data_IF_841247122279
#
_entry.id   IF_841247122279
#
_cell.length_a   1.000
_cell.length_b   1.000
_cell.length_c   1.000
_cell.angle_alpha   90.00
_cell.angle_beta   90.00
_cell.angle_gamma   90.00
#
_symmetry.space_group_name_H-M   'P 1'
#
loop_
_entity.id
_entity.type
_entity.pdbx_description
1 polymer ?
#
# COMPACT_ATOMS: atom_id res chain seq x y z
N UNK A 1 -45.23 44.25 -17.33
CA UNK A 1 -44.92 43.89 -18.88
C UNK A 1 -43.64 44.05 -19.02
N UNK A 2 -42.97 43.24 -19.43
CA UNK A 2 -41.88 43.34 -20.40
C UNK A 2 -40.67 44.38 -20.29
N UNK A 3 -39.44 43.82 -19.86
CA UNK A 3 -38.37 44.27 -20.95
C UNK A 3 -37.13 43.17 -20.09
N UNK A 4 -37.01 42.07 -21.34
CA UNK A 4 -35.43 41.43 -21.03
C UNK A 4 -34.99 42.33 -21.29
N UNK A 5 -33.58 42.42 -21.24
CA UNK A 5 -31.92 42.68 -21.63
C UNK A 5 -31.30 41.41 -21.25
N UNK A 6 -31.01 40.47 -22.42
CA UNK A 6 -29.44 39.44 -22.18
C UNK A 6 -28.23 40.67 -22.79
N UNK A 7 -27.48 40.26 -22.07
CA UNK A 7 -26.03 40.64 -22.16
C UNK A 7 -25.16 39.53 -21.79
N UNK A 8 -24.95 38.35 -22.78
CA UNK A 8 -23.65 37.28 -22.94
C UNK A 8 -22.46 38.37 -23.41
N UNK A 9 -22.03 38.07 -21.91
CA UNK A 9 -20.15 38.27 -23.05
C UNK A 9 -19.52 36.72 -21.87
N UNK A 10 -19.46 35.41 -22.61
CA UNK A 10 -18.25 34.69 -22.29
C UNK A 10 -16.92 35.30 -21.47
N UNK A 11 -16.36 34.73 -20.28
CA UNK A 11 -15.03 34.33 -19.94
C UNK A 11 -14.99 33.14 -19.87
N UNK A 12 -14.47 32.61 -20.54
CA UNK A 12 -13.36 31.07 -20.51
C UNK A 12 -12.50 31.00 -19.63
N UNK A 13 -12.57 30.03 -18.98
CA UNK A 13 -11.52 29.18 -18.38
C UNK A 13 -10.46 29.41 -17.82
N UNK A 14 -9.47 29.48 -16.29
CA UNK A 14 -8.58 29.48 -16.06
C UNK A 14 -8.32 28.47 -14.92
N UNK A 15 -8.24 27.31 -14.74
CA UNK A 15 -8.10 26.34 -13.95
C UNK A 15 -6.61 26.08 -13.05
N UNK A 16 -6.34 26.84 -11.73
CA UNK A 16 -5.27 27.05 -10.64
C UNK A 16 -5.14 25.14 -10.19
N UNK A 17 -4.07 24.34 -10.77
CA UNK A 17 -4.02 23.79 -9.54
C UNK A 17 -3.60 23.61 -8.37
N UNK A 18 -3.89 23.46 -7.51
CA UNK A 18 -3.19 23.16 -6.06
C UNK A 18 -3.32 22.06 -5.39
N UNK A 19 -1.89 21.06 -5.55
CA UNK A 19 -1.75 19.53 -4.79
C UNK A 19 -1.28 20.15 -3.23
N UNK A 20 -2.12 19.57 -2.43
CA UNK A 20 -0.96 19.55 -1.18
C UNK A 20 -2.46 19.92 0.00
N UNK A 21 -2.82 18.85 0.78
CA UNK A 21 -3.27 18.57 1.99
C UNK A 21 -3.92 19.72 3.06
N UNK A 22 -5.64 19.51 2.57
CA UNK A 22 -6.12 19.17 4.12
C UNK A 22 -7.64 19.53 3.60
N UNK A 23 -7.90 17.62 3.87
CA UNK A 23 -9.70 17.24 3.76
C UNK A 23 -10.50 18.50 3.96
N UNK A 24 -11.58 18.95 3.48
CA UNK A 24 -12.32 19.42 4.31
C UNK A 24 -13.74 18.98 3.21
N UNK A 25 -14.06 17.64 3.71
CA UNK A 25 -15.22 17.44 3.42
C UNK A 25 -17.26 17.91 2.90
N UNK A 26 -17.32 19.28 3.21
CA UNK A 26 -18.72 19.81 2.78
C UNK A 26 -18.74 20.93 2.03
N UNK A 27 -19.39 20.24 0.66
CA UNK A 27 -19.84 20.79 -0.63
C UNK A 27 -21.05 21.33 0.02
N UNK A 28 -21.34 22.43 0.44
CA UNK A 28 -22.57 23.59 0.03
C UNK A 28 -22.34 23.94 -1.34
N UNK A 29 -23.34 24.16 -2.03
CA UNK A 29 -23.62 24.16 -3.43
C UNK A 29 -23.70 25.64 -3.69
N UNK A 30 -22.91 26.16 -4.46
CA UNK A 30 -22.74 27.25 -4.80
C UNK A 30 -24.14 28.24 -4.96
N UNK A 31 -25.47 27.60 -5.57
CA UNK A 31 -26.50 28.58 -6.04
C UNK A 31 -27.40 28.31 -4.04
N UNK A 32 -26.84 27.86 -3.03
CA UNK A 32 -27.43 27.74 -1.87
C UNK A 32 -26.49 28.58 -0.89
N UNK A 33 -25.08 28.92 -1.20
CA UNK A 33 -24.53 29.97 -0.62
C UNK A 33 -24.82 31.91 -1.65
N UNK A 34 -25.35 31.67 -2.83
CA UNK A 34 -25.94 33.03 -3.25
C UNK A 34 -27.07 33.19 -3.07
N UNK A 35 -28.41 32.44 -2.85
CA UNK A 35 -28.96 32.91 -2.10
C UNK A 35 -28.95 33.56 -0.41
N UNK A 36 -28.28 32.88 0.12
CA UNK A 36 -27.66 33.34 1.55
C UNK A 36 -26.96 34.49 1.12
N UNK A 37 -26.29 34.42 0.10
CA UNK A 37 -25.44 36.66 0.15
C UNK A 37 -26.34 37.21 -0.40
N UNK A 38 -27.76 36.97 -1.43
CA UNK A 38 -28.07 38.05 -1.87
C UNK A 38 -29.25 39.23 -0.30
N UNK A 39 -28.70 38.02 0.54
CA UNK A 39 -29.53 38.81 1.98
C UNK A 39 -28.56 40.02 2.75
N UNK A 40 -27.81 39.38 2.75
CA UNK A 40 -25.86 40.73 3.16
C UNK A 40 -25.01 40.02 3.12
N UNK A 41 -24.59 40.49 1.91
CA UNK A 41 -23.64 39.96 0.55
C UNK A 41 -22.07 40.04 1.58
N UNK A 42 -22.05 41.62 2.01
CA UNK A 42 -20.59 41.48 2.96
C UNK A 42 -20.40 40.50 4.09
N UNK A 43 -21.18 40.08 4.27
CA UNK A 43 -20.86 39.31 5.55
C UNK A 43 -20.61 37.62 5.22
N UNK A 44 -21.28 37.37 4.08
CA UNK A 44 -21.04 36.04 3.80
C UNK A 44 -19.56 35.55 2.98
N UNK A 45 -19.07 36.82 3.00
CA UNK A 45 -17.66 36.27 2.29
C UNK A 45 -16.80 36.58 3.30
N UNK A 46 -16.85 37.28 4.13
CA UNK A 46 -15.98 37.73 5.38
C UNK A 46 -16.08 36.50 6.04
N UNK A 47 -17.53 35.64 6.50
CA UNK A 47 -17.32 34.52 7.34
C UNK A 47 -16.72 33.13 6.65
N UNK A 48 -16.80 33.27 5.21
CA UNK A 48 -16.50 31.98 4.54
C UNK A 48 -15.02 31.83 4.55
N UNK A 49 -14.50 33.21 4.39
CA UNK A 49 -12.93 33.26 4.36
C UNK A 49 -12.19 33.26 5.87
N UNK A 50 -13.41 33.38 7.16
CA UNK A 50 -13.40 33.17 8.04
C UNK A 50 -13.08 31.45 8.94
N UNK A 51 -14.21 31.02 8.39
CA UNK A 51 -14.70 29.68 9.18
C UNK A 51 -15.09 28.67 7.82
N UNK A 52 -14.47 28.95 6.52
CA UNK A 52 -14.90 27.65 5.49
C UNK A 52 -16.03 27.83 5.25
N UNK A 53 -16.82 27.66 3.69
CA UNK A 53 -18.02 27.63 3.41
C UNK A 53 -19.08 27.41 4.20
N UNK A 54 -18.55 26.08 5.01
CA UNK A 54 -19.67 25.58 5.80
C UNK A 54 -20.23 26.62 7.47
N UNK A 55 -18.95 26.80 7.97
CA UNK A 55 -18.61 27.36 9.13
C UNK A 55 -19.03 28.89 8.64
N UNK A 56 -18.98 29.22 7.57
CA UNK A 56 -19.32 30.77 6.98
C UNK A 56 -21.03 31.46 7.06
N UNK A 57 -21.72 30.67 6.49
CA UNK A 57 -22.60 29.98 6.39
C UNK A 57 -23.35 29.46 7.77
N UNK A 58 -22.96 28.88 8.50
CA UNK A 58 -23.53 28.78 10.30
C UNK A 58 -23.60 30.15 10.80
N UNK A 59 -22.58 30.91 10.78
CA UNK A 59 -21.98 32.50 11.09
C UNK A 59 -23.31 33.22 10.76
N UNK A 60 -23.44 33.46 9.79
CA UNK A 60 -24.99 33.91 9.46
C UNK A 60 -26.22 33.70 9.63
N UNK A 61 -26.26 32.28 9.67
CA UNK A 61 -28.19 31.69 10.44
C UNK A 61 -27.86 31.69 11.48
N UNK A 62 -26.69 32.13 13.24
CA UNK A 62 -26.36 32.56 14.07
C UNK A 62 -26.90 34.08 14.13
N UNK A 63 -26.68 34.94 13.28
CA UNK A 63 -26.61 36.62 13.31
C UNK A 63 -28.25 36.41 12.70
N UNK A 64 -28.60 35.35 12.23
CA UNK A 64 -29.82 35.92 12.08
C UNK A 64 -31.17 34.98 12.85
N UNK A 65 -31.55 35.50 13.99
CA UNK A 65 -32.47 35.27 14.79
C UNK A 65 -32.92 33.41 15.50
N UNK A 66 -31.94 33.01 15.24
CA UNK A 66 -32.25 31.38 15.19
C UNK A 66 -30.95 30.38 16.11
N UNK A 67 -29.89 31.14 16.19
CA UNK A 67 -28.59 31.08 17.02
C UNK A 67 -28.79 30.30 18.28
N UNK A 68 -29.80 30.68 18.94
CA UNK A 68 -30.46 30.28 20.38
C UNK A 68 -30.76 29.13 19.82
N UNK A 69 -31.97 28.90 19.06
CA UNK A 69 -32.80 27.88 18.40
C UNK A 69 -31.77 26.43 18.38
N UNK A 70 -31.05 26.84 16.89
CA UNK A 70 -30.00 26.16 16.76
C UNK A 70 -29.45 25.11 17.63
N UNK A 71 -28.44 26.05 19.09
CA UNK A 71 -27.75 25.19 20.03
C UNK A 71 -28.57 24.72 20.71
N UNK A 72 -30.12 25.12 21.09
CA UNK A 72 -30.86 24.06 21.45
C UNK A 72 -32.07 23.25 21.12
N UNK A 73 -31.67 22.91 20.20
CA UNK A 73 -32.32 22.29 18.70
C UNK A 73 -33.17 21.32 19.37
N UNK A 74 -32.49 20.16 19.92
CA UNK A 74 -32.57 19.28 20.49
C UNK A 74 -34.01 19.47 21.67
N UNK A 75 -34.19 20.11 22.15
CA UNK A 75 -35.35 21.02 23.29
C UNK A 75 -37.01 21.48 22.59
N UNK A 76 -36.37 21.85 21.36
CA UNK A 76 -37.66 22.28 20.33
C UNK A 76 -38.44 21.60 20.35
N UNK A 77 -39.65 22.02 19.61
CA UNK A 77 -41.03 21.15 19.78
C UNK A 77 -40.56 20.61 18.17
N UNK A 78 -41.53 19.35 17.96
CA UNK A 78 -41.20 18.54 16.71
C UNK A 78 -41.65 19.51 15.25
N UNK A 79 -42.59 20.45 15.35
CA UNK A 79 -43.55 21.60 14.56
C UNK A 79 -42.04 22.27 14.07
N UNK A 80 -41.41 23.26 14.90
CA UNK A 80 -40.55 24.30 15.08
C UNK A 80 -38.98 23.24 14.54
N UNK A 81 -38.38 21.97 15.05
CA UNK A 81 -37.74 21.37 14.15
C UNK A 81 -37.97 20.95 12.99
N UNK A 82 -39.28 20.55 12.26
CA UNK A 82 -39.55 20.41 10.90
C UNK A 82 -39.34 21.84 10.22
N UNK A 83 -39.83 23.09 10.92
CA UNK A 83 -39.48 24.46 10.29
C UNK A 83 -37.63 24.70 9.83
N UNK A 84 -37.12 24.27 11.07
CA UNK A 84 -36.01 24.47 10.93
C UNK A 84 -34.74 23.51 9.57
N UNK A 85 -35.43 22.45 9.45
CA UNK A 85 -35.08 21.64 8.64
C UNK A 85 -35.56 22.04 7.33
N UNK A 86 -36.73 22.50 7.26
CA UNK A 86 -37.26 22.91 5.97
C UNK A 86 -36.75 24.21 5.61
N UNK A 87 -35.72 25.11 6.30
CA UNK A 87 -34.84 26.17 5.66
C UNK A 87 -33.57 25.13 5.26
N UNK A 88 -33.03 24.41 6.01
CA UNK A 88 -31.69 23.68 6.18
C UNK A 88 -31.25 22.58 6.71
N UNK A 89 -31.75 21.78 5.35
CA UNK A 89 -31.61 20.05 5.85
C UNK A 89 -30.61 19.59 6.95
N UNK A 90 -29.39 19.85 6.68
CA UNK A 90 -27.97 19.61 7.27
C UNK A 90 -28.40 20.05 8.82
N UNK A 91 -29.47 20.49 9.22
CA UNK A 91 -29.73 21.05 10.96
C UNK A 91 -29.96 19.28 11.38
N UNK A 92 -29.96 18.75 10.60
CA UNK A 92 -30.90 17.53 10.82
C UNK A 92 -29.28 16.42 12.04
N UNK A 93 -28.54 16.37 11.69
CA UNK A 93 -26.85 16.13 12.19
C UNK A 93 -27.47 16.15 13.75
N UNK A 94 -27.41 17.76 14.05
CA UNK A 94 -27.44 18.57 15.19
C UNK A 94 -28.46 17.73 16.46
N UNK A 95 -29.80 16.96 15.48
CA UNK A 95 -30.87 16.45 16.21
C UNK A 95 -30.54 15.03 16.59
N UNK A 96 -30.71 14.76 17.87
CA UNK A 96 -30.35 13.59 18.29
C UNK A 96 -31.76 12.30 18.38
N UNK A 97 -31.47 11.51 17.66
CA UNK A 97 -32.55 10.70 16.79
C UNK A 97 -33.70 11.29 16.44
N UNK A 98 -33.58 11.56 15.16
CA UNK A 98 -34.49 12.83 14.89
C UNK A 98 -35.53 11.62 14.66
N UNK A 99 -37.28 11.91 14.41
CA UNK A 99 -38.36 11.40 14.57
C UNK A 99 -38.40 11.09 13.01
N UNK A 100 -38.94 10.22 12.77
CA UNK A 100 -39.36 10.12 11.21
C UNK A 100 -39.24 10.78 10.32
N UNK A 101 -40.34 11.79 10.48
CA UNK A 101 -41.05 13.48 9.73
C UNK A 101 -39.92 14.27 9.83
N UNK A 102 -38.79 14.47 10.77
CA UNK A 102 -37.94 15.32 10.96
C UNK A 102 -36.64 14.67 9.64
N UNK A 103 -36.40 13.24 9.54
CA UNK A 103 -35.70 12.65 8.55
C UNK A 103 -36.14 12.31 6.85
N UNK A 104 -37.73 12.46 6.41
CA UNK A 104 -38.25 12.44 5.49
C UNK A 104 -38.02 13.56 5.06
N UNK A 105 -38.22 14.83 5.81
CA UNK A 105 -38.30 16.07 5.42
C UNK A 105 -36.53 16.59 4.67
N UNK A 106 -35.60 16.28 5.49
CA UNK A 106 -34.69 15.90 5.34
C UNK A 106 -33.94 15.76 4.27
N UNK A 107 -34.61 14.19 3.75
CA UNK A 107 -34.58 13.86 2.75
C UNK A 107 -35.15 14.09 1.49
N UNK A 108 -36.17 14.63 1.52
CA UNK A 108 -36.84 14.87 0.18
C UNK A 108 -36.65 16.33 0.13
N UNK A 109 -36.07 17.15 0.68
CA UNK A 109 -34.89 18.17 -0.22
C UNK A 109 -33.81 17.65 -1.13
N UNK A 110 -33.16 16.86 -0.40
CA UNK A 110 -32.04 16.03 -0.78
C UNK A 110 -31.59 14.38 -0.94
N UNK A 111 -32.11 13.78 -1.47
CA UNK A 111 -31.68 12.66 -1.36
C UNK A 111 -30.51 12.11 0.00
N UNK A 112 -28.83 12.58 -0.39
CA UNK A 112 -27.87 12.59 0.09
C UNK A 112 -27.83 12.76 1.34
N UNK A 113 -28.68 13.75 1.68
CA UNK A 113 -29.13 14.27 3.26
C UNK A 113 -29.41 13.29 4.23
N UNK A 114 -29.30 11.91 4.09
CA UNK A 114 -29.35 10.77 4.80
C UNK A 114 -28.23 10.65 5.32
N UNK A 115 -27.13 10.83 4.93
CA UNK A 115 -25.68 10.78 5.32
C UNK A 115 -25.63 11.40 6.95
N UNK A 116 -25.94 12.60 6.69
CA UNK A 116 -26.25 13.43 8.08
C UNK A 116 -27.58 13.13 9.21
N UNK A 117 -28.29 11.60 8.82
CA UNK A 117 -29.70 11.37 9.57
C UNK A 117 -29.17 10.27 10.53
N UNK A 118 -28.67 10.36 11.99
CA UNK A 118 -28.33 9.31 12.86
C UNK A 118 -29.28 8.72 13.08
N UNK A 119 -29.08 7.28 12.52
CA UNK A 119 -30.33 6.15 12.50
C UNK A 119 -31.17 6.45 11.42
N UNK A 120 -31.05 6.35 10.45
CA UNK A 120 -32.38 6.70 9.08
C UNK A 120 -33.50 5.35 9.00
N UNK A 121 -34.63 5.51 9.06
CA UNK A 121 -35.70 4.51 9.15
C UNK A 121 -35.33 3.59 7.65
N UNK A 122 -35.87 2.45 7.48
CA UNK A 122 -35.83 1.95 6.48
C UNK A 122 -36.90 2.90 5.21
N UNK A 123 -38.03 3.43 5.87
CA UNK A 123 -39.43 4.30 5.05
C UNK A 123 -38.09 5.44 4.29
N UNK A 124 -37.50 6.17 5.06
CA UNK A 124 -36.62 6.98 4.70
C UNK A 124 -35.34 6.42 3.53
N UNK A 125 -34.68 5.46 3.76
CA UNK A 125 -34.03 4.81 2.67
C UNK A 125 -34.46 4.84 1.52
N UNK A 126 -35.72 4.51 1.57
CA UNK A 126 -36.78 3.58 0.28
C UNK A 126 -36.99 4.99 -0.69
N UNK A 127 -37.25 6.24 0.46
CA UNK A 127 -37.61 7.36 0.02
C UNK A 127 -36.58 8.31 -0.76
N UNK A 128 -35.48 8.11 0.35
CA UNK A 128 -34.12 8.79 -0.60
C UNK A 128 -33.55 8.26 -2.16
N UNK A 129 -33.87 6.96 -1.92
CA UNK A 129 -33.59 5.80 -2.93
C UNK A 129 -34.52 5.49 -3.98
N UNK A 130 -35.69 6.16 -4.05
CA UNK A 130 -36.94 5.81 -4.90
C UNK A 130 -36.93 6.32 -6.30
N UNK A 131 -35.35 6.83 -6.48
CA UNK A 131 -34.86 7.12 -7.82
C UNK A 131 -33.56 6.59 -8.79
N UNK A 132 -34.02 5.77 -9.62
CA UNK A 132 -32.78 4.62 -9.65
C UNK A 132 -31.55 5.69 -10.44
N UNK A 133 -32.45 6.55 -11.60
CA UNK A 133 -31.00 7.58 -11.83
C UNK A 133 -30.17 8.65 -10.97
N UNK A 134 -31.00 9.19 -10.04
CA UNK A 134 -30.39 9.92 -9.06
C UNK A 134 -29.18 9.02 -8.13
N UNK A 135 -30.27 7.83 -8.17
CA UNK A 135 -29.61 6.95 -7.26
C UNK A 135 -27.88 6.01 -7.76
N UNK A 136 -27.75 5.71 -9.26
CA UNK A 136 -26.72 5.65 -10.02
C UNK A 136 -25.79 6.95 -10.02
N UNK A 137 -26.47 8.07 -10.55
CA UNK A 137 -25.44 9.63 -10.06
C UNK A 137 -24.90 9.67 -8.89
N UNK A 138 -25.61 8.79 -8.07
CA UNK A 138 -24.90 9.07 -6.18
C UNK A 138 -23.73 8.44 -5.73
N UNK A 139 -23.98 7.15 -5.96
CA UNK A 139 -22.90 6.09 -6.15
C UNK A 139 -21.58 6.39 -7.30
N UNK A 140 -21.98 6.89 -8.37
CA UNK A 140 -20.70 7.46 -8.96
C UNK A 140 -20.04 8.51 -8.55
N UNK A 141 -20.65 9.50 -8.04
CA UNK A 141 -20.07 10.45 -7.14
C UNK A 141 -19.88 10.38 -5.71
N UNK A 142 -20.36 9.73 -4.95
CA UNK A 142 -19.59 9.26 -3.63
C UNK A 142 -20.18 7.52 -3.64
N UNK A 143 -19.12 6.61 -3.85
CA UNK A 143 -19.11 5.08 -3.97
C UNK A 143 -19.43 4.60 -2.89
N UNK A 144 -19.01 5.66 -1.53
CA UNK A 144 -19.60 4.95 0.23
C UNK A 144 -21.05 5.14 0.18
N UNK A 145 -21.97 5.86 -0.56
CA UNK A 145 -23.33 6.04 -0.11
C UNK A 145 -23.90 4.69 -0.51
N UNK A 146 -23.61 3.40 -1.28
CA UNK A 146 -24.15 2.01 -1.35
C UNK A 146 -24.22 1.65 -0.26
N UNK A 147 -23.25 2.14 1.06
CA UNK A 147 -23.82 1.75 2.32
C UNK A 147 -25.33 1.78 3.07
N UNK A 148 -25.74 2.98 2.55
CA UNK A 148 -27.09 3.28 2.55
C UNK A 148 -28.12 2.33 2.21
N UNK A 149 -27.86 1.98 0.59
CA UNK A 149 -28.82 1.11 0.12
C UNK A 149 -29.26 0.41 0.44
N UNK A 150 -30.45 -0.30 0.75
CA UNK A 150 -31.00 -1.80 0.83
C UNK A 150 -31.03 -2.40 -0.37
N UNK A 151 -30.10 -3.59 -0.38
CA UNK A 151 -30.26 -4.42 -1.20
C UNK A 151 -30.28 -3.86 -2.72
N UNK A 152 -28.64 -3.19 -3.11
CA UNK A 152 -28.39 -2.43 -4.18
C UNK A 152 -28.53 -3.78 -5.28
N UNK A 153 -29.08 -3.48 -6.72
CA UNK A 153 -29.34 -3.97 -7.63
C UNK A 153 -27.80 -4.05 -8.22
N UNK A 154 -27.46 -5.25 -9.19
CA UNK A 154 -25.75 -5.47 -10.08
C UNK A 154 -25.55 -3.93 -10.18
N UNK A 155 -26.54 -3.08 -11.17
CA UNK A 155 -25.88 -2.16 -11.90
C UNK A 155 -25.69 -1.21 -10.95
N UNK A 156 -26.01 -1.07 -9.85
CA UNK A 156 -25.97 0.36 -9.09
C UNK A 156 -24.22 -0.47 -8.41
N UNK A 157 -24.37 -1.41 -7.92
CA UNK A 157 -23.08 -2.36 -7.24
C UNK A 157 -22.13 -2.29 -8.16
N UNK A 158 -22.03 -2.42 -9.29
CA UNK A 158 -20.97 -2.56 -10.53
C UNK A 158 -20.61 -1.00 -10.73
N UNK A 159 -21.33 -0.45 -10.67
CA UNK A 159 -21.04 1.45 -11.07
C UNK A 159 -20.26 1.80 -9.54
N UNK A 160 -20.73 1.16 -8.10
CA UNK A 160 -20.06 2.05 -7.04
C UNK A 160 -18.71 1.55 -7.38
N UNK A 161 -18.57 0.18 -7.58
CA UNK A 161 -16.97 -0.54 -7.45
C UNK A 161 -16.15 -0.17 -8.22
N UNK A 162 -16.74 0.58 -9.69
CA UNK A 162 -15.79 0.84 -10.63
C UNK A 162 -15.92 2.30 -10.07
N UNK A 163 -15.92 2.77 -9.31
CA UNK A 163 -15.43 4.75 -8.83
C UNK A 163 -14.90 4.47 -7.99
N UNK A 164 -14.53 3.27 -6.95
CA UNK A 164 -14.12 2.85 -5.84
C UNK A 164 -14.12 1.45 -5.10
N UNK A 165 -13.25 0.75 -5.88
CA UNK A 165 -13.34 -0.74 -5.10
C UNK A 165 -13.07 -0.94 -3.88
N UNK A 166 -12.81 -0.30 -3.19
CA UNK A 166 -12.83 -0.56 -1.50
C UNK A 166 -14.45 -1.00 -1.16
N UNK A 167 -15.36 0.08 -1.76
CA UNK A 167 -16.67 0.33 -1.59
C UNK A 167 -17.15 -1.67 -1.42
N UNK A 168 -16.65 -2.30 -2.06
CA UNK A 168 -17.30 -3.78 -1.83
C UNK A 168 -17.36 -4.36 -0.46
N UNK A 169 -16.49 -3.68 0.14
CA UNK A 169 -16.94 -4.04 2.04
C UNK A 169 -18.15 -4.01 2.57
N UNK A 170 -19.40 -3.12 1.57
CA UNK A 170 -20.72 -2.99 2.02
C UNK A 170 -21.61 -3.78 1.47
N UNK A 171 -21.13 -4.65 0.37
CA UNK A 171 -21.87 -5.45 -0.95
C UNK A 171 -21.58 -6.34 -0.15
N UNK A 172 -23.01 -6.67 0.68
CA UNK A 172 -23.64 -8.09 0.95
C UNK A 172 -23.71 -9.19 -0.31
N UNK A 173 -22.43 -10.39 0.14
CA UNK A 173 -22.67 -11.28 -1.23
C UNK A 173 -22.35 -11.30 -2.79
N UNK A 174 -20.96 -9.79 -3.28
CA UNK A 174 -21.25 -9.61 -4.16
C UNK A 174 -20.81 -10.66 -5.20
N UNK A 175 -21.21 -10.64 -6.40
CA UNK A 175 -21.15 -11.75 -7.51
C UNK A 175 -19.98 -12.01 -8.17
N UNK A 176 -19.39 -12.50 -9.03
CA UNK A 176 -17.99 -12.59 -9.34
C UNK A 176 -17.40 -11.69 -10.14
N UNK A 177 -18.89 -11.17 -11.36
CA UNK A 177 -18.39 -9.97 -11.63
C UNK A 177 -18.21 -8.56 -10.74
N UNK A 178 -18.67 -8.32 -9.85
CA UNK A 178 -18.38 -7.34 -9.26
C UNK A 178 -17.31 -7.49 -8.29
N UNK A 179 -16.85 -8.37 -7.90
CA UNK A 179 -15.64 -8.99 -7.46
C UNK A 179 -14.61 -8.92 -8.28
N UNK A 180 -14.68 -9.39 -9.23
CA UNK A 180 -13.70 -8.70 -10.57
C UNK A 180 -13.46 -7.43 -10.69
N UNK A 181 -14.64 -7.03 -11.02
CA UNK A 181 -14.50 -5.11 -10.76
C UNK A 181 -13.60 -4.18 -9.57
N UNK A 182 -14.17 -4.72 -8.54
CA UNK A 182 -13.29 -4.23 -7.21
C UNK A 182 -12.19 -4.51 -7.36
N UNK A 183 -11.38 -5.53 -7.43
CA UNK A 183 -10.10 -5.31 -7.65
C UNK A 183 -9.78 -5.10 -8.67
N UNK A 184 -10.21 -4.69 -10.11
CA UNK A 184 -9.66 -4.33 -10.95
C UNK A 184 -9.81 -2.79 -10.54
N UNK A 185 -10.76 -2.16 -9.87
CA UNK A 185 -10.39 -0.14 -9.68
C UNK A 185 -9.37 -0.54 -8.79
N UNK A 186 -9.19 -1.24 -7.48
CA UNK A 186 -8.56 -1.60 -6.52
C UNK A 186 -7.60 -3.05 -6.32
N UNK A 187 -6.80 -3.18 -6.42
CA UNK A 187 -6.37 -4.28 -5.71
C UNK A 187 -6.57 -4.99 -4.52
N UNK A 188 -6.32 -3.99 -3.47
CA UNK A 188 -6.47 -4.36 -1.83
C UNK A 188 -7.90 -4.33 -2.06
N UNK A 189 -8.97 -4.15 -2.76
CA UNK A 189 -10.09 -4.94 -2.04
C UNK A 189 -10.37 -6.58 -1.87
N UNK A 190 -9.61 -6.92 -2.42
CA UNK A 190 -9.56 -8.24 -2.16
C UNK A 190 -9.85 -8.85 -0.54
N UNK A 191 -9.27 -7.48 0.15
CA UNK A 191 -9.46 -7.83 1.47
C UNK A 191 -10.45 -8.32 1.84
N UNK A 192 -11.44 -7.58 1.39
CA UNK A 192 -13.01 -7.64 1.73
C UNK A 192 -13.96 -8.62 1.25
N UNK A 193 -13.25 -9.82 0.50
CA UNK A 193 -13.50 -10.30 -0.78
C UNK A 193 -13.69 -11.95 0.36
N UNK A 194 -14.60 -12.88 0.77
CA UNK A 194 -14.48 -13.97 1.02
C UNK A 194 -14.40 -14.80 0.04
N UNK A 195 -12.85 -15.75 -0.03
CA UNK A 195 -12.84 -16.93 -0.57
C UNK A 195 -13.07 -16.45 -2.05
N UNK A 196 -12.15 -15.20 -2.21
CA UNK A 196 -12.00 -15.54 -4.06
C UNK A 196 -11.51 -16.24 -4.90
N UNK A 197 -11.80 -16.01 -6.17
CA UNK A 197 -11.55 -17.43 -6.90
C UNK A 197 -9.86 -16.82 -7.58
N UNK A 198 -9.30 -18.01 -8.04
CA UNK A 198 -7.86 -17.62 -8.76
C UNK A 198 -7.63 -16.73 -9.75
N UNK A 199 -8.63 -16.51 -10.61
CA UNK A 199 -9.02 -15.34 -11.39
C UNK A 199 -9.04 -13.54 -10.72
N UNK A 200 -9.93 -13.58 -9.59
CA UNK A 200 -9.38 -12.44 -8.84
C UNK A 200 -8.29 -12.26 -7.72
N UNK A 201 -7.96 -13.63 -7.13
CA UNK A 201 -6.48 -13.15 -6.76
C UNK A 201 -5.52 -12.61 -7.97
N UNK A 202 -5.72 -13.20 -9.09
CA UNK A 202 -4.39 -13.08 -10.15
C UNK A 202 -5.03 -11.30 -10.57
N UNK A 203 -6.23 -11.58 -10.71
CA UNK A 203 -6.47 -9.79 -11.23
C UNK A 203 -5.85 -8.73 -9.94
N UNK A 204 -6.11 -8.91 -8.87
CA UNK A 204 -5.78 -8.09 -7.54
C UNK A 204 -4.45 -7.63 -7.58
N UNK A 205 -3.53 -9.00 -7.71
CA UNK A 205 -1.96 -9.02 -7.47
C UNK A 205 -1.87 -8.41 -9.09
N UNK A 206 -2.40 -8.39 -9.62
CA UNK A 206 -2.10 -7.61 -11.26
C UNK A 206 -1.95 -5.99 -11.03
N UNK A 207 -3.42 -5.98 -10.34
CA UNK A 207 -3.44 -4.27 -9.78
C UNK A 207 -2.24 -3.78 -8.80
N UNK A 208 -2.69 -4.58 -7.60
CA UNK A 208 -1.39 -4.00 -6.68
C UNK A 208 -0.84 -5.45 -6.02
N UNK A 209 0.33 -5.01 -6.48
CA UNK A 209 1.56 -6.16 -5.30
C UNK A 209 1.00 -6.22 -3.99
N UNK A 210 0.82 -5.36 -3.36
CA UNK A 210 0.85 -5.73 -2.01
C UNK A 210 -0.54 -6.41 -1.27
N UNK A 211 -1.45 -6.47 -2.74
CA UNK A 211 -2.34 -7.37 -2.33
C UNK A 211 -2.40 -8.54 -2.01
N UNK A 212 -0.81 -9.35 -2.30
CA UNK A 212 -0.33 -10.50 -2.02
C UNK A 212 -0.39 -10.69 -0.40
N UNK A 213 -0.39 -10.03 0.39
CA UNK A 213 -0.83 -10.08 1.48
C UNK A 213 -1.79 -10.59 2.25
N UNK A 214 -3.20 -10.32 1.80
CA UNK A 214 -4.89 -10.85 1.59
C UNK A 214 -4.85 -11.95 1.64
N UNK A 215 -4.09 -12.58 0.64
CA UNK A 215 -4.09 -13.87 -0.37
C UNK A 215 -3.55 -15.04 1.05
N UNK A 216 -4.65 -15.22 1.43
CA UNK A 216 -4.02 -16.71 2.09
C UNK A 216 -3.61 -18.12 0.85
N UNK A 217 -2.50 -18.75 1.54
CA UNK A 217 -1.50 -19.99 0.80
C UNK A 217 -1.43 -19.37 -0.70
N UNK A 218 -0.91 -17.69 -1.32
CA UNK A 218 -0.62 -17.89 -2.65
C UNK A 218 0.17 -18.77 -3.30
N UNK A 219 -0.59 -19.19 -4.60
CA UNK A 219 0.47 -20.44 -5.15
C UNK A 219 1.60 -19.99 -6.30
N UNK A 220 2.33 -20.29 -6.66
CA UNK A 220 3.82 -20.37 -6.85
C UNK A 220 3.57 -18.86 -7.95
N UNK A 221 2.54 -19.23 -8.53
CA UNK A 221 2.31 -18.42 -10.03
C UNK A 221 2.27 -16.84 -9.67
N UNK A 222 1.80 -17.04 -8.66
CA UNK A 222 0.53 -15.58 -7.96
C UNK A 222 2.11 -14.79 -6.97
N UNK A 223 3.15 -15.66 -6.43
CA UNK A 223 4.04 -15.01 -5.43
C UNK A 223 5.13 -14.98 -6.87
N UNK A 224 5.15 -15.04 -7.78
CA UNK A 224 6.32 -14.43 -8.59
C UNK A 224 5.60 -13.62 -9.59
N UNK A 225 3.84 -13.35 -9.46
CA UNK A 225 3.56 -12.15 -10.45
C UNK A 225 3.62 -10.79 -9.25
N UNK A 226 3.52 -11.06 -8.22
CA UNK A 226 3.79 -10.05 -7.14
C UNK A 226 5.37 -10.00 -6.93
N UNK A 227 5.97 -10.63 -7.00
CA UNK A 227 7.73 -10.23 -6.94
C UNK A 227 8.25 -9.51 -8.02
N UNK A 228 7.64 -9.99 -9.42
CA UNK A 228 7.53 -9.42 -10.24
C UNK A 228 7.32 -7.94 -10.53
N UNK A 229 6.60 -7.28 -10.36
CA UNK A 229 5.85 -6.23 -9.89
C UNK A 229 6.57 -5.40 -9.05
N UNK A 230 7.15 -5.65 -7.87
CA UNK A 230 7.86 -5.17 -6.72
C UNK A 230 8.41 -6.75 -5.92
N UNK A 231 10.05 -6.79 -5.76
CA UNK A 231 10.71 -7.94 -5.25
C UNK A 231 10.02 -7.84 -3.92
N UNK A 232 9.96 -6.85 -3.33
CA UNK A 232 10.12 -6.04 -1.49
C UNK A 232 8.02 -7.25 -1.74
N UNK A 233 7.66 -7.66 -2.65
CA UNK A 233 6.24 -8.30 -2.14
C UNK A 233 6.76 -9.81 -1.29
N UNK A 234 7.87 -10.41 -1.84
CA UNK A 234 8.68 -11.53 -1.12
C UNK A 234 8.32 -11.39 0.59
N UNK A 235 8.36 -9.65 0.94
CA UNK A 235 8.66 -9.58 2.23
C UNK A 235 6.76 -10.04 3.39
N UNK A 236 5.54 -10.08 2.20
CA UNK A 236 4.40 -10.25 2.40
C UNK A 236 3.54 -11.55 1.80
N UNK A 237 4.83 -12.30 1.55
CA UNK A 237 4.17 -13.77 1.44
C UNK A 237 4.66 -14.64 2.40
N UNK A 238 4.05 -15.09 3.49
CA UNK A 238 4.09 -16.08 4.39
C UNK A 238 5.11 -17.24 4.12
N UNK A 239 4.96 -18.17 2.75
CA UNK A 239 5.78 -19.35 2.65
C UNK A 239 6.38 -19.31 1.18
N UNK A 240 7.27 -18.28 1.07
CA UNK A 240 7.84 -17.90 -0.65
C UNK A 240 8.38 -19.46 -0.94
N UNK A 241 7.88 -19.37 -1.73
CA UNK A 241 8.56 -20.74 -2.96
C UNK A 241 9.91 -20.79 -3.25
N UNK A 242 10.66 -21.50 -3.63
CA UNK A 242 12.14 -21.11 -4.03
C UNK A 242 12.09 -20.40 -5.16
N UNK A 243 11.09 -20.61 -6.53
CA UNK A 243 10.75 -19.58 -7.70
C UNK A 243 10.89 -18.46 -6.86
N UNK A 244 9.70 -17.48 -6.56
CA UNK A 244 9.59 -16.91 -5.87
C UNK A 244 10.96 -15.55 -5.17
N UNK A 245 11.77 -16.09 -4.80
CA UNK A 245 13.08 -16.12 -3.93
C UNK A 245 13.84 -15.51 -5.14
N UNK A 246 13.87 -16.81 -5.83
CA UNK A 246 14.73 -16.53 -7.11
C UNK A 246 14.78 -15.05 -7.68
N UNK A 247 13.28 -15.12 -7.99
CA UNK A 247 12.29 -13.85 -8.90
C UNK A 247 12.91 -12.40 -8.09
N UNK A 248 12.39 -12.91 -6.64
CA UNK A 248 12.68 -11.47 -6.01
C UNK A 248 14.53 -11.06 -6.02
N UNK A 249 15.48 -11.96 -5.78
CA UNK A 249 16.77 -12.08 -5.59
C UNK A 249 17.35 -11.10 -6.76
N UNK A 250 16.70 -10.88 -8.09
CA UNK A 250 17.09 -10.50 -9.39
C UNK A 250 17.24 -8.92 -9.00
N UNK A 251 15.98 -8.36 -8.35
CA UNK A 251 15.54 -7.17 -8.06
C UNK A 251 16.05 -6.52 -6.55
N UNK A 252 16.49 -7.30 -5.64
CA UNK A 252 16.29 -7.11 -4.27
C UNK A 252 17.94 -6.59 -4.26
N UNK A 253 17.65 -5.25 -4.02
CA UNK A 253 19.06 -4.04 -3.43
C UNK A 253 19.30 -4.24 -2.11
N UNK A 254 21.12 -4.33 -2.15
CA UNK A 254 21.14 -4.88 -0.26
C UNK A 254 20.53 -5.48 0.52
N UNK A 255 21.51 -6.62 -0.04
CA UNK A 255 20.74 -7.95 0.78
C UNK A 255 21.81 -8.25 1.89
N UNK A 256 21.02 -7.85 3.04
CA UNK A 256 22.20 -8.54 4.06
C UNK A 256 22.00 -9.68 4.46
N UNK A 257 22.57 -10.41 3.97
CA UNK A 257 23.34 -11.66 4.07
C UNK A 257 23.29 -12.29 5.61
N UNK A 258 22.43 -13.21 5.76
CA UNK A 258 23.42 -14.09 7.26
C UNK A 258 24.39 -15.41 6.47
N UNK A 259 25.55 -15.07 6.43
CA UNK A 259 26.66 -15.69 6.49
C UNK A 259 26.05 -17.37 6.35
N UNK A 260 26.13 -18.01 5.51
CA UNK A 260 26.14 -19.56 5.03
C UNK A 260 27.20 -19.66 3.81
N UNK A 261 28.62 -19.93 3.74
CA UNK A 261 29.50 -20.27 3.01
C UNK A 261 29.84 -22.03 3.31
N UNK A 262 28.95 -22.14 4.48
CA UNK A 262 29.37 -23.79 4.62
C UNK A 262 29.62 -24.86 3.41
N UNK A 263 30.56 -25.60 3.83
CA UNK A 263 30.58 -27.10 2.78
C UNK A 263 31.71 -26.38 1.62
N UNK A 264 32.07 -25.46 1.64
CA UNK A 264 33.07 -25.03 0.49
C UNK A 264 34.41 -25.97 0.79
N UNK A 265 34.69 -26.55 -0.05
CA UNK A 265 36.39 -27.67 -0.45
C UNK A 265 36.86 -27.23 -1.64
N UNK A 266 38.04 -26.55 -1.63
CA UNK A 266 39.29 -26.44 -2.52
C UNK A 266 40.32 -28.03 -1.95
N UNK A 267 40.01 -29.03 -2.90
CA UNK A 267 41.29 -30.14 -2.72
C UNK A 267 42.11 -29.50 -4.35
N UNK A 268 43.23 -29.60 -3.67
CA UNK A 268 44.43 -29.37 -4.58
C UNK A 268 45.23 -30.63 -4.34
N UNK A 269 46.22 -31.07 -5.07
CA UNK A 269 47.32 -31.72 -5.15
C UNK A 269 47.79 -31.84 -4.16
N UNK A 270 48.40 -31.06 -2.73
CA UNK A 270 49.12 -31.41 -1.85
C UNK A 270 47.96 -30.82 -0.91
N UNK A 271 47.33 -29.58 -1.02
CA UNK A 271 46.41 -28.79 0.13
C UNK A 271 45.14 -29.18 -0.09
N UNK A 272 44.53 -29.30 0.92
CA UNK A 272 43.10 -29.11 1.17
C UNK A 272 42.47 -27.97 1.83
N UNK A 273 41.58 -27.27 1.56
CA UNK A 273 41.20 -25.72 2.20
C UNK A 273 39.73 -26.30 2.17
N UNK A 274 39.15 -26.30 3.67
CA UNK A 274 37.94 -26.11 3.68
C UNK A 274 36.91 -25.10 4.79
N UNK A 275 36.32 -24.58 4.39
CA UNK A 275 35.17 -23.78 4.96
C UNK A 275 34.49 -23.63 5.56
N UNK A 276 34.18 -23.63 6.92
CA UNK A 276 33.94 -24.58 8.48
C UNK A 276 32.29 -23.14 8.24
N UNK A 277 32.59 -22.05 8.50
CA UNK A 277 31.19 -20.72 8.32
C UNK A 277 31.99 -19.84 7.75
N UNK A 278 31.16 -18.65 8.47
CA UNK A 278 31.81 -17.55 7.74
C UNK A 278 32.69 -16.73 8.48
N UNK A 279 33.30 -17.36 9.10
CA UNK A 279 34.52 -16.68 10.33
C UNK A 279 35.73 -17.39 9.99
N UNK A 280 35.80 -18.73 9.80
CA UNK A 280 36.57 -19.65 9.97
C UNK A 280 36.86 -20.93 8.89
N UNK A 281 37.89 -20.46 8.63
CA UNK A 281 38.53 -21.77 7.37
C UNK A 281 39.90 -22.58 8.26
N UNK A 282 40.01 -23.59 7.20
CA UNK A 282 40.90 -24.72 7.79
C UNK A 282 42.00 -24.72 6.43
N UNK A 283 43.20 -25.04 6.62
CA UNK A 283 44.12 -25.88 5.28
C UNK A 283 45.13 -26.71 6.14
N UNK A 284 44.78 -27.91 5.41
CA UNK A 284 45.58 -29.03 5.35
C UNK A 284 46.45 -29.42 4.52
N UNK A 285 47.93 -29.61 5.25
CA UNK A 285 48.90 -30.11 4.06
C UNK A 285 48.72 -31.93 4.13
N UNK A 286 48.31 -32.45 2.92
CA UNK A 286 48.52 -33.84 2.61
C UNK A 286 49.90 -34.59 2.37
N UNK A 287 50.83 -34.12 2.94
CA UNK A 287 52.02 -34.70 2.05
C UNK A 287 52.69 -34.69 3.50
N UNK A 288 53.89 -35.29 3.48
CA UNK A 288 55.37 -35.80 4.59
C UNK A 288 55.72 -34.31 4.23
N UNK A 289 55.69 -33.43 3.48
CA UNK A 289 57.10 -32.26 3.39
C UNK A 289 55.76 -31.19 3.81
N UNK A 290 57.05 -30.02 4.45
CA UNK A 290 57.00 -28.71 4.45
C UNK A 290 56.07 -27.74 3.17
N UNK A 291 55.18 -27.21 3.77
CA UNK A 291 54.51 -26.56 2.28
C UNK A 291 54.37 -24.82 2.93
N UNK A 292 55.26 -24.14 2.14
CA UNK A 292 55.22 -22.72 2.39
C UNK A 292 53.75 -22.03 1.50
N UNK A 293 52.66 -21.32 2.12
CA UNK A 293 51.99 -21.17 1.85
C UNK A 293 52.12 -19.48 1.25
N UNK A 294 52.25 -18.93 0.02
CA UNK A 294 52.49 -17.63 -0.07
C UNK A 294 51.80 -16.45 -0.16
N UNK A 295 50.48 -17.05 -0.22
CA UNK A 295 49.31 -16.15 -0.56
C UNK A 295 47.80 -16.63 -0.91
N UNK A 296 46.78 -16.63 0.21
CA UNK A 296 45.96 -17.16 -0.07
C UNK A 296 44.57 -16.42 0.09
N UNK A 297 44.11 -16.05 -1.39
CA UNK A 297 42.92 -14.80 -1.36
C UNK A 297 41.62 -15.59 -2.11
N UNK A 298 40.83 -14.71 -0.98
CA UNK A 298 39.30 -14.96 -1.43
C UNK A 298 38.41 -13.50 -2.19
N UNK A 299 37.56 -14.15 -2.94
CA UNK A 299 36.67 -13.30 -3.54
C UNK A 299 35.19 -13.60 -2.55
N UNK A 300 34.61 -12.52 -1.64
CA UNK A 300 33.10 -12.45 -0.73
C UNK A 300 33.03 -11.42 -1.21
N UNK A 301 31.78 -11.03 -2.23
CA UNK A 301 30.84 -9.96 -2.11
C UNK A 301 31.81 -8.67 -2.42
N UNK A 302 31.05 -7.60 -1.74
CA UNK A 302 31.39 -6.25 -1.66
C UNK A 302 31.03 -5.93 -0.45
N UNK A 303 32.42 -5.78 0.17
CA UNK A 303 32.42 -5.28 1.60
C UNK A 303 31.74 -3.71 1.43
N UNK A 304 31.28 -3.62 2.73
CA UNK A 304 30.93 -1.96 3.27
C UNK A 304 32.27 -1.29 3.16
N UNK A 305 33.19 -1.48 2.88
CA UNK A 305 34.43 -0.21 2.57
C UNK A 305 35.07 -0.85 1.34
N UNK A 306 34.34 -1.63 0.36
CA UNK A 306 34.28 -1.54 -0.99
C UNK A 306 35.57 -2.53 -1.32
N UNK A 307 36.25 -3.38 -0.65
CA UNK A 307 36.46 -4.67 -0.91
C UNK A 307 35.76 -6.03 -1.32
N UNK A 308 36.22 -6.27 -2.42
CA UNK A 308 35.87 -7.60 -2.52
C UNK A 308 36.41 -8.61 -2.73
N UNK A 309 38.08 -8.86 -2.49
CA UNK A 309 39.26 -9.64 -2.31
C UNK A 309 39.88 -9.31 -0.95
N UNK A 310 39.78 -10.81 -0.29
CA UNK A 310 41.07 -10.35 1.22
C UNK A 310 41.79 -11.62 1.28
N UNK A 311 43.11 -11.21 1.34
CA UNK A 311 44.23 -11.77 1.43
C UNK A 311 45.16 -12.28 2.98
N UNK A 312 45.60 -13.38 2.83
CA UNK A 312 46.13 -13.73 4.53
C UNK A 312 47.91 -13.90 4.23
N UNK A 313 47.93 -13.31 5.10
CA UNK A 313 50.04 -13.60 5.07
C UNK A 313 50.63 -14.58 4.71
N UNK A 314 51.81 -14.62 4.52
CA UNK A 314 52.73 -15.88 4.06
C UNK A 314 52.55 -16.55 5.09
N UNK A 315 52.51 -18.22 5.34
CA UNK A 315 53.00 -18.84 6.32
C UNK A 315 53.23 -20.61 5.99
N UNK A 316 54.45 -21.12 6.50
CA UNK A 316 54.11 -22.21 6.85
C UNK A 316 53.41 -23.30 7.27
N UNK A 317 53.29 -24.59 6.42
CA UNK A 317 52.24 -25.93 7.51
C UNK A 317 53.17 -26.85 7.52
N UNK A 318 53.64 -27.29 8.53
CA UNK A 318 54.23 -28.81 8.52
C UNK A 318 53.63 -29.79 7.73
N UNK A 319 54.38 -30.97 7.91
CA UNK A 319 54.03 -32.04 7.41
C UNK A 319 52.68 -32.47 8.11
N UNK A 320 51.69 -32.91 7.12
CA UNK A 320 50.10 -33.80 7.75
C UNK A 320 49.72 -32.85 8.81
N UNK A 321 49.93 -31.59 8.52
CA UNK A 321 49.44 -30.57 9.67
C UNK A 321 47.92 -30.27 9.05
N UNK A 322 47.42 -29.30 9.94
CA UNK A 322 45.98 -28.88 9.70
C UNK A 322 46.19 -27.56 10.74
N UNK A 323 45.80 -26.38 10.03
CA UNK A 323 46.16 -25.03 10.42
C UNK A 323 44.66 -24.50 10.19
N UNK A 324 43.82 -23.98 11.55
CA UNK A 324 42.55 -23.29 11.31
C UNK A 324 43.02 -21.39 11.45
N UNK A 325 41.87 -20.98 10.72
CA UNK A 325 42.74 -19.58 10.34
C UNK A 325 41.11 -18.52 10.16
N UNK A 326 40.96 -17.49 10.59
CA UNK A 326 39.78 -16.72 10.84
C UNK A 326 40.05 -15.57 9.31
N UNK A 327 38.66 -15.20 9.10
CA UNK A 327 38.26 -13.85 8.12
C UNK A 327 38.24 -12.84 8.97
N UNK A 328 38.46 -11.32 8.55
CA UNK A 328 38.65 -10.33 8.63
C UNK A 328 37.32 -9.73 7.85
N UNK A 329 36.72 -9.60 8.76
CA UNK A 329 35.47 -8.90 7.71
C UNK A 329 34.69 -7.28 8.26
N UNK A 330 34.40 -6.61 7.51
CA UNK A 330 33.30 -5.44 8.06
C UNK A 330 31.87 -6.63 8.39
N UNK A 331 30.96 -5.41 8.94
CA UNK A 331 29.68 -6.31 9.53
C UNK A 331 29.32 -6.43 8.96
N UNK A 332 28.42 -6.23 7.41
CA UNK A 332 27.92 -6.01 6.10
C UNK A 332 28.72 -6.42 4.47
N UNK A 333 28.28 -7.48 4.15
CA UNK A 333 28.68 -7.62 3.06
C UNK A 333 27.23 -7.35 2.00
N UNK A 334 28.19 -6.61 0.84
CA UNK A 334 26.59 -6.60 -0.29
C UNK A 334 26.88 -7.27 -1.60
N UNK A 335 26.48 -8.47 -2.26
CA UNK A 335 25.90 -8.46 -3.05
C UNK A 335 25.47 -7.78 -4.17
N UNK A 336 26.34 -7.81 -5.45
CA UNK A 336 26.03 -7.66 -6.97
C UNK A 336 24.70 -7.85 -7.09
N UNK A 337 23.79 -7.03 -8.55
CA UNK A 337 22.40 -8.03 -8.38
C UNK A 337 22.95 -8.60 -9.44
N UNK A 338 21.76 -9.73 -9.32
CA UNK A 338 21.39 -10.89 -10.17
C UNK A 338 21.15 -12.04 -8.95
N UNK A 339 20.68 -12.95 -9.81
CA UNK A 339 19.89 -14.07 -9.06
C UNK A 339 21.40 -15.08 -8.01
N UNK A 340 22.27 -14.61 -8.71
CA UNK A 340 23.91 -15.18 -8.21
C UNK A 340 24.75 -14.86 -7.61
N UNK A 341 25.59 -14.74 -6.45
CA UNK A 341 26.76 -14.86 -6.14
C UNK A 341 27.84 -15.57 -6.44
N UNK A 342 29.17 -15.28 -6.86
CA UNK A 342 30.26 -15.77 -6.57
C UNK A 342 31.18 -16.12 -5.45
N UNK A 343 31.67 -17.24 -5.38
CA UNK A 343 32.45 -16.97 -3.93
C UNK A 343 34.12 -18.23 -4.41
N UNK A 344 34.88 -17.51 -4.44
CA UNK A 344 36.15 -18.48 -5.04
C UNK A 344 37.31 -18.06 -4.14
N UNK A 345 38.33 -18.88 -4.28
CA UNK A 345 40.00 -19.29 -3.71
C UNK A 345 40.92 -18.97 -4.61
N UNK A 346 41.79 -18.03 -4.52
CA UNK A 346 42.89 -18.58 -5.00
C UNK A 346 44.06 -18.98 -4.12
N UNK A 347 45.15 -19.64 -4.29
CA UNK A 347 45.90 -19.81 -3.51
C UNK A 347 47.45 -19.91 -4.09
N UNK A 348 48.49 -19.53 -3.78
CA UNK A 348 49.67 -19.53 -4.11
C UNK A 348 51.08 -20.13 -3.48
N UNK A 349 51.15 -21.68 -3.66
CA UNK A 349 52.07 -22.31 -2.73
C UNK A 349 52.92 -22.87 -3.21
N UNK A 350 54.14 -22.99 -2.32
CA UNK A 350 55.75 -23.88 -2.66
C UNK A 350 55.87 -24.84 -1.80
N UNK A 351 56.06 -26.24 -2.84
CA UNK A 351 56.70 -27.01 -1.63
C UNK A 351 57.85 -27.75 -2.73
N UNK A 352 59.42 -27.75 -1.85
CA UNK A 352 60.44 -28.37 -2.32
C UNK A 352 60.82 -26.67 -3.19
N UNK A 353 61.12 -27.18 -4.25
CA UNK A 353 61.48 -25.95 -5.57
C UNK A 353 60.27 -25.91 -6.68
N UNK A 354 59.40 -26.12 -6.04
CA UNK A 354 58.02 -26.05 -7.25
C UNK A 354 57.12 -25.23 -6.52
N UNK A 355 56.71 -24.14 -7.07
CA UNK A 355 55.09 -23.43 -7.16
C UNK A 355 54.60 -23.31 -8.12
N UNK A 356 53.22 -23.53 -6.97
CA UNK A 356 52.10 -24.06 -7.62
C UNK A 356 50.69 -23.00 -7.40
N UNK A 357 49.42 -22.98 -8.02
CA UNK A 357 48.55 -22.37 -8.07
C UNK A 357 47.06 -22.83 -8.00
N UNK A 358 46.22 -22.41 -7.02
CA UNK A 358 45.29 -23.31 -7.22
C UNK A 358 43.80 -22.47 -7.08
N UNK A 359 42.73 -22.18 -7.79
CA UNK A 359 41.63 -22.07 -7.89
C UNK A 359 40.36 -22.62 -7.91
N UNK A 360 39.23 -21.78 -7.04
CA UNK A 360 38.04 -22.55 -7.32
C UNK A 360 36.87 -21.66 -7.13
N UNK A 361 35.80 -21.43 -8.28
CA UNK A 361 34.54 -20.04 -7.78
C UNK A 361 33.52 -21.02 -7.87
N UNK A 362 32.50 -21.05 -7.03
CA UNK A 362 31.51 -21.50 -6.69
C UNK A 362 30.52 -20.47 -6.99
N UNK A 363 29.29 -21.05 -7.99
CA UNK A 363 28.19 -19.88 -7.49
C UNK A 363 26.72 -20.39 -7.02
N UNK A 364 26.13 -19.37 -6.18
CA UNK A 364 25.01 -19.36 -5.32
C UNK A 364 24.00 -19.03 -5.40
N UNK A 365 22.83 -18.87 -5.04
CA UNK A 365 21.62 -18.38 -5.64
C UNK A 365 21.71 -17.42 -4.07
N UNK A 366 21.22 -16.24 -4.72
CA UNK A 366 21.08 -14.81 -3.90
C UNK A 366 20.36 -14.71 -2.48
N UNK A 367 19.27 -15.51 -3.23
CA UNK A 367 17.91 -16.27 -2.41
C UNK A 367 17.96 -17.23 -1.47
N UNK A 368 18.75 -17.67 -1.61
CA UNK A 368 19.45 -19.12 -0.16
C UNK A 368 19.96 -17.92 0.83
N UNK A 369 20.44 -16.48 0.69
CA UNK A 369 21.53 -15.96 2.02
C UNK A 369 20.07 -14.65 2.04
N UNK A 370 18.87 -13.94 1.58
CA UNK A 370 18.58 -13.35 1.93
C UNK A 370 17.57 -13.38 3.10
N UNK A 371 17.84 -12.57 4.51
CA UNK A 371 16.60 -12.76 5.13
C UNK A 371 15.92 -11.65 4.78
N UNK A 372 14.39 -12.32 4.77
CA UNK A 372 13.52 -11.38 4.53
C UNK A 372 12.56 -10.98 5.32
N UNK A 373 13.32 -10.50 6.69
CA UNK A 373 12.83 -9.82 7.79
C UNK A 373 11.46 -9.38 7.61
N UNK A 374 10.34 -9.74 8.26
CA UNK A 374 8.80 -9.33 8.22
C UNK A 374 8.61 -8.17 9.03
N UNK A 375 8.34 -7.25 8.27
CA UNK A 375 7.37 -5.70 8.92
C UNK A 375 6.50 -6.02 9.46
#
# INVERSE_FOLDING_TARGET
MKKILLLSTSITLLTFLFTGCNVVKHSVTYPAYLNASNMDGTKARMYSEKYGLHGGYLKLMEEHEWESDIKNINNLDEKKQIEMIKQNALLIERINNPKESLQLEAVSQHWSNIKYINNPTNRVKEEAFKNEEKLLESVIKYPSMIKYIENPNEKIQLSAVKADGLVIEHIKIPSNSIQLEAVKSNGLAIKYITNPSELIKSEAVRNNWRSISYIENPNETLQIEAVKKDWEAIKYIKNPTLAAKIEASKNAKMVRTNHKMKDYVLLDKYIKIEIKDDYEYSIKNLTNQFININNISFYYGKGSKGNDIYSTESFTLPPNSIKSLSFTHPEDVLYDKGPHVNFGFAVNYSIGTKNLEAYKVNKYLIAEFIEYQKY
#
